data_IF_182711937957
#
_entry.id   IF_182711937957
#
_cell.length_a   1.000
_cell.length_b   1.000
_cell.length_c   1.000
_cell.angle_alpha   90.00
_cell.angle_beta   90.00
_cell.angle_gamma   90.00
#
_symmetry.space_group_name_H-M   'P 1'
#
loop_
_entity.id
_entity.type
_entity.pdbx_description
1 polymer ?
#
# COMPACT_ATOMS: atom_id res chain seq x y z
N UNK A 1 4.78 21.42 16.37
CA UNK A 1 4.00 20.15 17.29
C UNK A 1 2.66 19.95 16.32
N UNK A 2 2.48 18.33 16.54
CA UNK A 2 1.21 18.55 15.77
C UNK A 2 0.09 17.09 16.13
N UNK A 3 -1.24 17.01 15.92
CA UNK A 3 -2.25 15.55 15.89
C UNK A 3 -1.89 15.01 14.71
N UNK A 4 -1.66 13.96 15.03
CA UNK A 4 -1.62 12.67 14.32
C UNK A 4 -3.27 11.45 14.38
N UNK A 5 -4.04 10.96 13.72
CA UNK A 5 -4.37 9.72 14.08
C UNK A 5 -3.94 8.52 13.63
N UNK A 6 -4.16 7.42 14.07
CA UNK A 6 -3.98 6.31 13.71
C UNK A 6 -4.70 5.36 13.98
N UNK A 7 -4.79 3.62 13.60
CA UNK A 7 -5.60 2.79 14.34
C UNK A 7 -5.28 2.71 15.45
N UNK A 8 -4.70 2.96 15.91
CA UNK A 8 -4.38 2.85 17.81
C UNK A 8 -4.50 3.91 18.76
N UNK A 9 -4.97 5.02 18.01
CA UNK A 9 -5.41 6.27 18.55
C UNK A 9 -5.16 7.70 18.15
N UNK A 10 -5.22 8.62 18.75
CA UNK A 10 -4.58 9.83 18.92
C UNK A 10 -3.23 10.19 19.43
N UNK A 11 -2.57 11.14 18.50
CA UNK A 11 -1.46 11.11 18.93
C UNK A 11 -0.69 12.86 18.72
N UNK A 12 -0.46 13.22 19.85
CA UNK A 12 0.69 14.32 19.21
C UNK A 12 2.23 14.34 19.38
N UNK A 13 2.99 14.70 18.38
CA UNK A 13 4.28 14.70 17.87
C UNK A 13 4.67 16.20 18.03
N UNK A 14 6.55 15.17 17.67
CA UNK A 14 7.28 16.50 17.57
C UNK A 14 8.18 16.47 16.33
N UNK A 15 8.34 17.28 15.58
CA UNK A 15 9.36 17.24 14.15
C UNK A 15 10.29 17.84 14.31
N UNK A 16 11.77 17.63 14.40
CA UNK A 16 12.70 18.11 14.52
C UNK A 16 13.48 17.63 13.16
N UNK A 17 14.36 18.93 12.29
CA UNK A 17 14.86 18.55 11.39
C UNK A 17 14.39 17.33 10.32
N UNK A 18 12.86 17.45 10.01
CA UNK A 18 12.25 16.79 9.35
C UNK A 18 11.64 15.18 10.01
N UNK A 19 12.28 15.22 11.22
CA UNK A 19 12.37 13.67 11.60
C UNK A 19 11.26 13.93 12.76
N UNK A 20 10.21 12.89 13.00
CA UNK A 20 9.67 12.46 14.34
C UNK A 20 10.62 12.51 15.81
N UNK A 21 10.81 12.64 16.52
CA UNK A 21 11.23 12.63 17.65
C UNK A 21 10.66 12.40 19.14
N UNK A 22 9.69 12.53 18.82
CA UNK A 22 8.78 12.21 20.28
C UNK A 22 7.18 11.72 19.67
N UNK A 23 6.24 11.07 19.96
CA UNK A 23 4.89 10.93 19.97
C UNK A 23 4.31 10.26 21.45
N UNK A 24 3.46 11.13 21.75
CA UNK A 24 2.93 11.44 23.13
C UNK A 24 1.03 10.83 22.90
N UNK A 25 0.48 9.80 23.61
CA UNK A 25 -1.12 9.52 23.34
C UNK A 25 -1.36 11.27 23.62
N UNK A 26 -2.75 11.37 23.11
CA UNK A 26 -3.18 12.71 23.25
C UNK A 26 -3.74 12.31 24.85
N UNK A 27 -3.77 13.70 25.39
CA UNK A 27 -4.30 13.89 26.63
C UNK A 27 -5.47 13.90 27.11
N UNK A 28 -6.56 13.87 26.29
CA UNK A 28 -7.89 13.16 26.68
C UNK A 28 -8.23 11.81 26.58
N UNK A 29 -6.95 11.22 26.26
CA UNK A 29 -7.12 9.71 25.88
C UNK A 29 -6.80 8.92 26.99
N UNK A 30 -7.45 8.38 27.74
CA UNK A 30 -7.55 8.33 29.33
C UNK A 30 -7.22 5.93 29.37
N UNK A 31 -7.19 5.80 28.10
CA UNK A 31 -6.75 4.32 28.02
C UNK A 31 -5.38 4.13 26.57
N UNK A 32 -4.65 5.36 26.23
CA UNK A 32 -4.04 4.96 25.42
C UNK A 32 -3.32 3.83 24.70
N UNK A 33 -3.10 3.36 23.65
CA UNK A 33 -2.47 2.15 22.98
C UNK A 33 -0.66 2.62 23.01
N UNK A 34 -0.24 1.67 23.58
CA UNK A 34 1.23 1.36 23.67
C UNK A 34 1.66 1.13 22.47
N UNK A 35 0.74 0.81 21.17
CA UNK A 35 1.71 0.58 20.30
C UNK A 35 1.96 1.79 18.88
N UNK A 36 1.37 2.86 19.63
CA UNK A 36 1.37 4.04 18.61
C UNK A 36 2.79 4.70 19.01
N UNK A 37 3.13 5.22 19.72
CA UNK A 37 4.73 5.45 20.06
C UNK A 37 5.97 4.78 19.29
N UNK A 38 5.44 3.18 18.82
CA UNK A 38 6.80 2.36 18.12
C UNK A 38 6.45 2.78 16.74
N UNK A 39 5.92 3.50 16.41
CA UNK A 39 5.59 4.19 15.07
C UNK A 39 7.06 4.95 14.18
N UNK A 40 7.49 5.88 15.55
CA UNK A 40 8.72 6.57 15.56
C UNK A 40 9.93 5.37 15.04
N UNK A 41 10.09 4.23 15.62
CA UNK A 41 11.18 3.36 15.08
C UNK A 41 11.10 2.62 13.87
N UNK A 42 9.64 2.58 13.44
CA UNK A 42 9.80 1.90 11.76
C UNK A 42 10.15 2.79 10.71
N UNK A 43 10.12 4.28 11.05
CA UNK A 43 9.92 5.14 10.04
C UNK A 43 11.72 4.83 9.44
N UNK A 44 12.71 5.09 9.95
CA UNK A 44 13.85 4.50 9.58
C UNK A 44 14.39 3.47 9.39
N UNK A 45 13.25 2.29 9.37
CA UNK A 45 13.92 0.74 9.93
C UNK A 45 14.00 0.06 8.52
N UNK A 46 15.22 -0.61 8.31
CA UNK A 46 15.50 -1.45 7.21
C UNK A 46 14.32 -2.65 6.48
N UNK A 47 13.71 -2.82 7.12
CA UNK A 47 12.32 -3.08 6.76
C UNK A 47 11.74 -3.30 6.40
N UNK A 48 11.22 -0.90 6.17
CA UNK A 48 10.59 -0.83 5.64
C UNK A 48 10.65 -0.71 3.80
N UNK A 49 9.61 -0.80 3.24
CA UNK A 49 9.71 -0.63 1.54
C UNK A 49 9.88 1.04 1.61
N UNK A 50 10.66 1.05 0.85
CA UNK A 50 10.79 2.84 0.70
C UNK A 50 10.92 3.26 -0.83
N UNK A 51 10.99 1.86 -1.69
CA UNK A 51 10.88 2.47 -2.85
C UNK A 51 10.16 1.11 -3.86
N UNK A 52 9.30 1.41 -5.02
CA UNK A 52 8.80 0.23 -5.82
C UNK A 52 9.93 -0.50 -5.86
N UNK A 53 9.38 -1.81 -6.04
CA UNK A 53 10.60 -3.29 -6.61
C UNK A 53 9.74 -4.19 -6.82
N UNK A 54 10.41 -5.07 -8.07
CA UNK A 54 10.00 -5.84 -8.84
C UNK A 54 10.75 -6.92 -8.85
N UNK A 55 9.92 -8.37 -9.17
CA UNK A 55 10.47 -9.15 -9.20
C UNK A 55 11.56 -9.28 -10.64
N UNK A 56 12.94 -9.91 -10.47
CA UNK A 56 13.62 -9.60 -11.36
C UNK A 56 13.46 -10.53 -12.62
N UNK A 57 12.38 -11.94 -12.31
CA UNK A 57 12.41 -12.84 -13.27
C UNK A 57 11.24 -12.05 -14.12
N UNK A 58 10.51 -11.10 -13.42
CA UNK A 58 9.21 -10.28 -14.07
C UNK A 58 10.04 -9.50 -15.01
N UNK A 59 10.89 -8.69 -15.00
CA UNK A 59 11.65 -7.58 -15.56
C UNK A 59 12.83 -7.86 -16.34
N UNK A 60 12.56 -9.47 -16.74
CA UNK A 60 13.77 -9.91 -17.45
C UNK A 60 12.73 -10.41 -18.52
N UNK A 61 11.52 -11.42 -18.18
CA UNK A 61 11.06 -12.47 -19.18
C UNK A 61 9.73 -11.52 -19.23
N UNK A 62 9.07 -11.07 -18.18
CA UNK A 62 7.97 -9.94 -18.75
C UNK A 62 6.92 -11.25 -17.13
N UNK A 63 5.46 -11.50 -17.94
CA UNK A 63 4.53 -11.86 -16.77
C UNK A 63 4.04 -13.25 -17.12
N UNK A 64 4.07 -14.30 -16.29
CA UNK A 64 4.27 -15.56 -16.31
C UNK A 64 5.68 -16.30 -16.14
N UNK A 65 6.57 -14.92 -15.80
CA UNK A 65 8.22 -15.64 -15.87
C UNK A 65 7.99 -16.14 -14.19
N UNK A 66 9.02 -17.83 -14.21
CA UNK A 66 9.22 -18.13 -13.57
C UNK A 66 8.79 -18.27 -12.07
N UNK A 67 7.23 -19.13 -12.24
CA UNK A 67 6.05 -18.92 -10.98
C UNK A 67 6.81 -20.08 -9.55
N UNK A 68 7.48 -20.81 -10.33
CA UNK A 68 8.71 -21.70 -9.37
C UNK A 68 9.53 -21.26 -8.10
N UNK A 69 9.97 -19.76 -8.63
CA UNK A 69 10.75 -19.10 -7.83
C UNK A 69 10.44 -17.84 -6.93
N UNK A 70 8.68 -17.92 -6.84
CA UNK A 70 8.42 -17.72 -5.73
C UNK A 70 8.15 -17.37 -4.65
N UNK A 71 9.20 -16.38 -3.77
CA UNK A 71 9.24 -16.23 -2.60
C UNK A 71 10.82 -16.46 -2.08
N UNK A 72 11.87 -16.82 -3.48
CA UNK A 72 12.93 -16.68 -3.59
C UNK A 72 13.66 -15.80 -4.69
N UNK A 73 13.13 -15.44 -5.49
CA UNK A 73 13.13 -14.12 -6.96
C UNK A 73 13.77 -13.08 -5.85
N UNK A 74 14.77 -12.45 -6.53
CA UNK A 74 15.04 -11.06 -5.79
C UNK A 74 14.21 -10.49 -6.26
N UNK A 75 14.27 -9.18 -5.95
CA UNK A 75 13.35 -7.99 -5.97
C UNK A 75 14.08 -6.68 -6.30
N UNK A 76 14.28 -6.30 -7.65
CA UNK A 76 14.99 -5.17 -7.96
C UNK A 76 14.44 -3.47 -8.28
N UNK A 77 14.96 -3.01 -6.92
CA UNK A 77 14.41 -1.70 -7.01
C UNK A 77 14.40 -0.76 -8.25
N UNK A 78 13.25 -0.37 -8.53
CA UNK A 78 12.93 0.69 -9.94
C UNK A 78 12.61 2.15 -9.34
N UNK A 79 12.50 3.07 -10.19
CA UNK A 79 11.87 4.32 -10.38
C UNK A 79 10.38 4.11 -10.14
N UNK A 80 9.51 5.39 -9.53
CA UNK A 80 8.22 5.62 -9.30
C UNK A 80 8.01 5.59 -11.28
N UNK A 81 8.18 6.34 -11.57
CA UNK A 81 8.16 6.42 -13.12
C UNK A 81 8.15 5.21 -14.25
N UNK A 82 8.96 4.21 -13.85
CA UNK A 82 9.08 2.90 -13.88
C UNK A 82 8.10 2.23 -13.68
N UNK A 83 7.86 1.88 -12.30
CA UNK A 83 7.02 1.08 -12.08
C UNK A 83 5.73 1.32 -12.14
N UNK A 84 4.79 2.92 -12.00
CA UNK A 84 3.72 3.35 -12.96
C UNK A 84 3.66 3.01 -14.37
N UNK A 85 5.15 3.00 -15.16
CA UNK A 85 4.61 2.71 -16.81
C UNK A 85 4.53 1.20 -16.74
N UNK A 86 4.84 0.01 -15.65
CA UNK A 86 4.85 -1.21 -16.05
C UNK A 86 3.57 -1.40 -15.73
N UNK A 87 3.32 -0.92 -14.39
CA UNK A 87 1.88 -1.13 -13.92
C UNK A 87 1.05 -0.99 -14.88
N UNK A 88 0.86 0.20 -15.76
CA UNK A 88 -0.07 0.24 -16.86
C UNK A 88 -0.06 -0.20 -18.18
N UNK A 89 1.34 -0.71 -18.53
CA UNK A 89 1.70 -1.50 -19.46
C UNK A 89 0.70 -2.94 -19.66
N UNK A 90 1.19 -3.32 -18.08
CA UNK A 90 0.54 -4.70 -17.80
C UNK A 90 -1.13 -5.19 -18.00
N UNK A 91 -1.79 -3.80 -16.82
CA UNK A 91 -3.00 -3.55 -16.85
C UNK A 91 -3.73 -3.92 -18.34
N UNK A 92 -2.96 -2.50 -19.21
CA UNK A 92 -3.80 -2.43 -20.54
C UNK A 92 -3.72 -3.86 -21.60
N UNK A 93 -2.50 -4.43 -21.16
CA UNK A 93 -2.26 -5.99 -21.61
C UNK A 93 -3.31 -6.74 -21.26
N UNK A 94 -3.57 -6.91 -20.16
CA UNK A 94 -4.76 -7.56 -19.79
C UNK A 94 -6.30 -7.26 -19.86
N UNK A 95 -6.00 -6.41 -19.79
CA UNK A 95 -7.58 -5.46 -20.19
C UNK A 95 -8.24 -6.09 -21.84
N UNK A 96 -6.87 -5.45 -23.11
CA UNK A 96 -6.87 -6.09 -24.36
C UNK A 96 -6.88 -7.22 -24.80
N UNK A 97 -6.22 -8.26 -24.19
CA UNK A 97 -6.37 -9.18 -24.07
C UNK A 97 -7.33 -10.18 -24.04
N UNK A 98 -7.76 -10.01 -22.76
CA UNK A 98 -9.17 -10.98 -22.16
C UNK A 98 -10.26 -10.62 -21.42
N UNK A 99 -10.04 -8.87 -21.55
CA UNK A 99 -11.12 -7.75 -20.95
C UNK A 99 -11.29 -7.71 -19.91
N UNK A 100 -11.91 -6.57 -19.26
CA UNK A 100 -11.86 -5.97 -17.80
C UNK A 100 -12.32 -7.02 -16.50
N UNK A 101 -13.02 -7.92 -17.11
CA UNK A 101 -13.07 -9.70 -16.00
C UNK A 101 -12.30 -10.16 -15.87
N UNK A 102 -10.90 -10.05 -16.65
CA UNK A 102 -9.54 -11.02 -16.09
C UNK A 102 -9.46 -9.90 -14.98
N UNK A 103 -9.37 -8.67 -14.95
CA UNK A 103 -8.72 -8.02 -13.54
C UNK A 103 -9.86 -8.16 -12.27
N UNK A 104 -9.34 -8.83 -11.17
CA UNK A 104 -9.65 -9.09 -9.88
C UNK A 104 -9.25 -8.40 -9.29
N UNK A 105 -10.25 -7.58 -8.03
CA UNK A 105 -9.81 -6.43 -7.18
C UNK A 105 -10.78 -6.71 -5.56
N UNK A 106 -10.19 -6.20 -4.80
CA UNK A 106 -10.86 -5.96 -3.82
C UNK A 106 -10.00 -5.75 -2.50
N UNK A 107 -10.32 -5.08 -1.31
CA UNK A 107 -9.53 -4.45 -0.14
C UNK A 107 -10.40 -4.77 0.78
N UNK A 108 -9.62 -4.97 2.12
CA UNK A 108 -10.56 -5.23 3.47
C UNK A 108 -10.45 -4.06 3.60
N UNK A 109 -9.63 -3.35 4.19
CA UNK A 109 -9.82 -1.61 4.20
C UNK A 109 -9.73 -1.65 6.16
N UNK A 110 -9.51 -2.50 6.84
CA UNK A 110 -9.66 -2.26 8.38
C UNK A 110 -9.03 -1.14 8.69
N UNK A 111 -8.02 -0.88 8.17
CA UNK A 111 -7.51 0.37 8.78
C UNK A 111 -7.88 1.94 8.20
N UNK A 112 -9.10 1.37 7.62
CA UNK A 112 -9.33 2.72 6.85
C UNK A 112 -10.02 3.56 7.29
N UNK A 113 -9.75 5.36 7.10
CA UNK A 113 -10.15 6.17 7.49
C UNK A 113 -10.28 7.28 7.08
N UNK A 114 -11.49 7.90 6.71
CA UNK A 114 -12.17 9.41 5.49
C UNK A 114 -12.23 8.85 4.21
N UNK A 115 -11.85 9.50 3.42
CA UNK A 115 -11.65 9.46 1.90
C UNK A 115 -10.40 9.61 1.07
N UNK A 116 -9.65 9.76 1.85
CA UNK A 116 -8.52 9.65 0.88
C UNK A 116 -7.70 8.25 1.77
N UNK A 117 -8.42 7.48 2.67
CA UNK A 117 -7.18 6.56 3.81
C UNK A 117 -8.58 5.11 3.73
N UNK A 118 -9.12 5.47 2.45
CA UNK A 118 -10.22 4.37 2.52
C UNK A 118 -9.97 3.28 0.99
N UNK A 119 -9.63 2.14 1.59
CA UNK A 119 -8.40 1.41 0.28
C UNK A 119 -9.40 0.66 -0.59
N UNK A 120 -10.72 0.61 -0.16
CA UNK A 120 -11.96 -0.13 -1.13
C UNK A 120 -12.54 0.82 -2.01
N UNK A 121 -12.41 2.15 -1.69
CA UNK A 121 -13.15 3.49 -2.78
C UNK A 121 -12.00 3.63 -3.34
N UNK A 122 -10.89 3.98 -2.87
CA UNK A 122 -9.12 4.01 -4.09
C UNK A 122 -9.47 2.99 -5.35
N UNK A 123 -9.27 1.66 -4.72
CA UNK A 123 -9.32 0.30 -5.40
C UNK A 123 -10.37 0.51 -6.77
N UNK A 124 -11.95 0.73 -6.06
CA UNK A 124 -13.18 1.20 -6.86
C UNK A 124 -12.95 2.16 -7.82
N UNK A 125 -12.40 3.25 -7.30
CA UNK A 125 -12.07 4.43 -8.28
C UNK A 125 -11.46 4.35 -9.16
N UNK A 126 -10.33 3.94 -8.92
CA UNK A 126 -8.81 3.68 -10.03
C UNK A 126 -9.79 2.38 -11.24
N UNK A 127 -10.16 1.46 -10.97
CA UNK A 127 -10.55 0.44 -11.78
C UNK A 127 -11.57 0.59 -12.52
N UNK A 128 -12.79 1.32 -12.35
CA UNK A 128 -13.81 2.26 -12.76
C UNK A 128 -13.24 3.19 -13.54
N UNK A 129 -12.01 3.89 -13.09
CA UNK A 129 -11.99 4.65 -14.58
C UNK A 129 -10.99 4.17 -15.85
N UNK A 130 -10.51 2.56 -15.31
CA UNK A 130 -9.70 1.67 -16.40
C UNK A 130 -11.37 1.06 -17.22
N UNK A 131 -12.57 0.95 -16.72
CA UNK A 131 -13.60 -0.03 -17.79
C UNK A 131 -14.18 -0.90 -16.69
N UNK A 132 -13.71 -0.79 -15.88
CA UNK A 132 -14.24 -1.83 -14.62
C UNK A 132 -13.91 -3.20 -14.35
N UNK A 133 -13.81 -4.08 -13.77
CA UNK A 133 -12.97 -5.14 -13.26
C UNK A 133 -14.15 -6.13 -12.48
N UNK A 134 -13.54 -7.48 -12.12
CA UNK A 134 -14.33 -8.16 -11.03
C UNK A 134 -13.96 -8.15 -9.78
N UNK A 135 -14.96 -7.54 -9.03
CA UNK A 135 -15.40 -6.72 -7.73
C UNK A 135 -15.18 -8.18 -6.76
N UNK A 136 -14.25 -8.50 -6.00
CA UNK A 136 -14.60 -8.92 -4.32
C UNK A 136 -15.60 -8.53 -3.43
N UNK A 137 -16.77 -9.46 -3.42
CA UNK A 137 -17.93 -9.40 -2.81
C UNK A 137 -18.42 -9.67 -1.53
N UNK A 138 -17.52 -10.30 -0.94
CA UNK A 138 -17.51 -10.86 0.45
C UNK A 138 -16.82 -10.05 1.62
N UNK A 139 -17.09 -10.75 2.88
CA UNK A 139 -16.11 -10.33 3.95
C UNK A 139 -15.37 -11.95 4.49
N UNK A 140 -14.53 -11.72 5.38
CA UNK A 140 -14.01 -12.86 5.72
C UNK A 140 -13.74 -13.11 7.30
N UNK A 141 -15.08 -12.27 7.63
CA UNK A 141 -15.21 -12.06 9.11
C UNK A 141 -16.72 -11.39 9.51
#
# INVERSE_FOLDING_TARGET
MGLTSAHWGVYDFTVKNGKITEMKPFAEDHDPSPIGPSIIDLLDDPMRIISPAIRESWLNDGPGSAPEKRGSDPFVRVSWDEAEKLVAAELDRVRTTHGNQAIYAGSYGWASAGRFHHAQSQVHRFLNCLGGYTKSKNTYS
#
